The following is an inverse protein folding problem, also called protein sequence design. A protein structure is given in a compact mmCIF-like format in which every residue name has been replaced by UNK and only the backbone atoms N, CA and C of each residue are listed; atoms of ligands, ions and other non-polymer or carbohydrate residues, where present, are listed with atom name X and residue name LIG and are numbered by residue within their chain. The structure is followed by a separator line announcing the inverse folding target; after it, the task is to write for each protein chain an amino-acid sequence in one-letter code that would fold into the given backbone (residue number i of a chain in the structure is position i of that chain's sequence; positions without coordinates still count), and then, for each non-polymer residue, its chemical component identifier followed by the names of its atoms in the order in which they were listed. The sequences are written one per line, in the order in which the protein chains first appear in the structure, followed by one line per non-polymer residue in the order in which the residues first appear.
data_IF_334049225788
#
_entry.id   IF_334049225788
#
_cell.length_a   1.000
_cell.length_b   1.000
_cell.length_c   1.000
_cell.angle_alpha   90.00
_cell.angle_beta   90.00
_cell.angle_gamma   90.00
#
_symmetry.space_group_name_H-M   'P 1'
#
loop_
_entity.id
_entity.type
_entity.pdbx_description
1 polymer ?
#
# COMPACT_ATOMS: atom_id res chain seq x y z
N UNK A 1 11.67 43.88 6.54
CA UNK A 1 11.16 43.57 6.17
C UNK A 1 11.24 42.49 6.83
N UNK A 2 10.49 41.61 6.37
CA UNK A 2 10.87 40.93 6.07
C UNK A 2 10.08 39.78 5.54
N UNK A 3 9.84 39.22 5.40
CA UNK A 3 9.10 38.60 4.75
C UNK A 3 9.05 37.36 5.55
N UNK A 4 8.32 36.71 5.38
CA UNK A 4 8.65 35.82 5.63
C UNK A 4 7.52 35.38 5.03
N UNK A 5 7.78 34.47 4.68
CA UNK A 5 7.45 32.90 4.06
C UNK A 5 6.42 32.27 4.03
N UNK A 6 5.77 31.59 4.03
CA UNK A 6 5.34 31.00 4.15
C UNK A 6 6.04 29.39 3.54
N UNK A 7 5.63 29.06 3.88
CA UNK A 7 6.12 27.82 3.61
C UNK A 7 4.94 27.24 3.41
N UNK A 8 4.58 26.90 2.99
CA UNK A 8 3.72 26.20 2.85
C UNK A 8 3.49 25.53 2.59
N UNK A 9 3.64 25.32 3.18
CA UNK A 9 2.87 24.38 3.40
C UNK A 9 2.11 23.20 2.78
N UNK A 10 2.31 22.96 2.66
CA UNK A 10 2.44 22.05 2.43
C UNK A 10 1.16 21.45 3.16
N UNK A 11 0.64 21.82 3.11
CA UNK A 11 -0.93 21.25 3.94
C UNK A 11 -0.98 20.20 3.30
N UNK A 12 -0.90 20.30 2.18
CA UNK A 12 -0.92 18.85 1.38
C UNK A 12 -0.88 18.15 1.47
N UNK A 13 0.13 18.02 2.70
CA UNK A 13 0.41 16.63 2.50
C UNK A 13 -0.17 16.12 3.42
N UNK A 14 -0.88 15.80 3.12
CA UNK A 14 -1.53 14.39 4.45
C UNK A 14 -0.59 13.32 4.16
N UNK A 15 -0.92 12.61 5.26
CA UNK A 15 -0.30 11.48 5.67
C UNK A 15 -0.34 10.53 5.01
N UNK A 16 0.66 9.21 4.27
CA UNK A 16 0.14 8.58 3.24
C UNK A 16 -1.17 7.48 3.85
N UNK A 17 -1.12 7.49 5.12
CA UNK A 17 -1.89 6.25 6.20
C UNK A 17 -1.60 7.00 7.49
N UNK A 18 -2.87 6.90 7.90
CA UNK A 18 -3.28 6.95 9.47
C UNK A 18 -3.30 5.59 10.32
N UNK A 19 -2.96 5.43 11.09
CA UNK A 19 -2.84 4.35 11.69
C UNK A 19 -3.43 4.61 13.61
N UNK A 20 -4.35 3.65 14.40
CA UNK A 20 -4.31 4.29 15.53
C UNK A 20 -4.68 2.87 16.08
N UNK A 21 -4.12 2.39 16.96
CA UNK A 21 -3.43 0.99 17.84
C UNK A 21 -3.30 -0.27 17.00
N UNK A 22 -2.31 0.74 15.84
CA UNK A 22 -1.52 -0.28 15.24
C UNK A 22 -2.38 -1.39 14.02
N UNK A 23 -3.81 -1.04 14.40
CA UNK A 23 -4.67 -1.80 13.06
C UNK A 23 -5.99 -1.00 12.64
N UNK A 24 -6.82 0.19 13.27
CA UNK A 24 -7.56 0.79 13.12
C UNK A 24 -6.95 2.19 11.44
N UNK A 25 -7.76 1.87 10.54
CA UNK A 25 -7.13 2.83 9.70
C UNK A 25 -7.48 3.99 8.87
N UNK A 26 -7.27 4.77 8.39
CA UNK A 26 -8.22 5.63 8.09
C UNK A 26 -8.83 4.96 6.41
N UNK A 27 -9.46 5.60 5.91
CA UNK A 27 -10.79 5.31 4.95
C UNK A 27 -9.90 4.88 3.71
N UNK A 28 -8.89 5.37 3.40
CA UNK A 28 -8.22 4.95 1.89
C UNK A 28 -7.47 4.10 1.82
N UNK A 29 -7.02 3.63 3.70
CA UNK A 29 -5.58 2.42 3.82
C UNK A 29 -6.72 1.22 3.70
N UNK A 30 -8.02 1.75 4.51
CA UNK A 30 -8.80 0.41 4.32
C UNK A 30 -9.53 -0.09 3.25
N UNK A 31 -9.44 0.78 1.94
CA UNK A 31 -9.66 0.47 0.47
C UNK A 31 -8.55 -0.48 0.13
N UNK A 32 -7.08 0.12 0.40
CA UNK A 32 -6.04 -0.74 0.24
C UNK A 32 -5.85 -2.10 0.56
N UNK A 33 -6.90 -1.86 1.62
CA UNK A 33 -6.69 -3.24 2.46
C UNK A 33 -7.72 -4.22 1.90
N UNK A 34 -8.83 -3.59 1.23
CA UNK A 34 -9.96 -4.54 0.70
C UNK A 34 -9.68 -4.95 -0.84
N UNK A 35 -8.75 -3.84 -1.38
CA UNK A 35 -8.41 -4.07 -2.59
C UNK A 35 -7.40 -5.65 -2.83
N UNK A 36 -6.47 -5.64 -1.62
CA UNK A 36 -5.33 -6.53 -1.44
C UNK A 36 -6.38 -8.04 -1.21
N UNK A 37 -6.93 -8.05 -0.58
CA UNK A 37 -8.54 -8.94 -0.10
C UNK A 37 -8.51 -9.49 -1.76
N UNK A 38 -9.74 -8.70 -1.75
CA UNK A 38 -10.01 -8.86 -3.72
C UNK A 38 -9.22 -9.50 -4.80
N UNK A 39 -8.39 -8.61 -4.51
CA UNK A 39 -7.22 -9.53 -5.64
C UNK A 39 -6.74 -10.37 -5.61
N UNK A 40 -6.87 -11.25 -4.28
CA UNK A 40 -6.14 -12.28 -3.55
C UNK A 40 -4.58 -12.30 -3.64
N UNK A 41 -4.23 -11.31 -3.80
CA UNK A 41 -2.81 -10.88 -3.31
C UNK A 41 -1.99 -11.65 -2.41
N UNK A 42 -3.06 -12.42 -1.76
CA UNK A 42 -2.01 -13.32 -0.58
C UNK A 42 -2.04 -14.69 -1.14
N UNK A 43 -2.68 -14.68 -2.05
CA UNK A 43 -2.48 -16.42 -2.57
C UNK A 43 -0.62 -16.49 -2.88
N UNK A 44 -0.45 -15.56 -3.47
CA UNK A 44 0.96 -15.46 -3.81
C UNK A 44 2.13 -15.18 -2.70
N UNK A 45 1.20 -13.78 -2.20
CA UNK A 45 2.37 -12.98 -1.22
C UNK A 45 2.43 -13.36 0.49
N UNK A 46 1.11 -14.71 1.10
CA UNK A 46 0.99 -14.91 1.69
C UNK A 46 -0.39 -13.85 2.96
N UNK A 47 -0.92 -14.55 3.76
CA UNK A 47 -1.83 -14.06 4.57
C UNK A 47 -1.33 -12.43 4.95
N UNK A 48 -0.04 -12.46 5.38
CA UNK A 48 0.24 -11.61 6.41
C UNK A 48 1.70 -11.01 6.13
N UNK A 49 1.07 -10.84 4.37
CA UNK A 49 2.35 -10.59 3.36
C UNK A 49 3.98 -10.75 3.91
N UNK A 50 3.83 -12.16 4.36
CA UNK A 50 5.43 -12.56 4.94
C UNK A 50 6.70 -13.14 3.41
N UNK A 51 5.32 -13.36 2.68
CA UNK A 51 5.53 -14.45 1.38
C UNK A 51 5.75 -15.68 1.38
N UNK A 52 5.10 -16.46 0.10
CA UNK A 52 5.52 -18.00 -0.14
C UNK A 52 6.27 -17.70 -1.42
N UNK A 53 5.24 -18.10 -2.90
CA UNK A 53 5.62 -18.28 -3.79
C UNK A 53 6.16 -16.85 -4.57
N UNK A 54 4.81 -15.83 -3.94
CA UNK A 54 5.77 -14.45 -4.22
C UNK A 54 6.55 -14.11 -3.14
N UNK A 55 7.86 -13.21 -3.18
CA UNK A 55 8.16 -12.31 -1.91
C UNK A 55 7.65 -11.92 -0.94
N UNK A 56 8.55 -11.66 0.24
CA UNK A 56 7.59 -11.27 1.31
C UNK A 56 7.47 -9.54 1.00
N UNK A 57 6.02 -8.92 0.88
CA UNK A 57 6.02 -7.33 0.74
C UNK A 57 6.25 -6.36 1.89
N UNK A 58 6.56 -7.43 3.26
CA UNK A 58 6.99 -6.46 4.30
C UNK A 58 8.34 -5.83 3.47
N UNK A 59 9.36 -6.89 3.29
CA UNK A 59 10.48 -6.49 2.72
C UNK A 59 10.77 -5.63 1.32
N UNK A 60 10.05 -6.53 0.58
CA UNK A 60 9.87 -5.38 -0.93
C UNK A 60 9.74 -4.17 -0.80
N UNK A 61 9.05 -3.74 0.43
CA UNK A 61 8.25 -2.31 -0.12
C UNK A 61 9.55 -1.30 1.07
N UNK A 62 10.35 -2.47 1.50
CA UNK A 62 11.42 -1.08 2.23
C UNK A 62 12.23 -0.74 0.85
N UNK A 63 12.47 -0.98 0.31
CA UNK A 63 13.24 -0.69 -0.95
C UNK A 63 12.72 -0.11 -2.36
N UNK A 64 11.37 -1.03 -2.24
CA UNK A 64 10.83 0.04 -3.22
C UNK A 64 10.48 1.58 -3.38
N UNK A 65 10.10 1.78 -4.38
CA UNK A 65 9.40 3.36 -4.30
C UNK A 65 7.91 3.23 -4.92
N UNK A 66 7.27 4.48 -4.44
CA UNK A 66 6.15 4.08 -5.10
C UNK A 66 5.72 3.62 -6.36
N UNK A 67 6.88 4.32 -7.48
CA UNK A 67 6.31 4.33 -9.03
C UNK A 67 6.99 2.94 -9.40
N UNK A 68 7.95 2.34 -8.51
CA UNK A 68 8.12 1.30 -8.67
C UNK A 68 7.30 0.14 -8.57
N UNK A 69 6.59 0.17 -7.45
CA UNK A 69 5.06 -0.35 -6.52
C UNK A 69 4.31 -0.44 -7.96
N UNK A 70 4.05 0.73 -8.38
CA UNK A 70 2.69 1.05 -9.32
C UNK A 70 3.55 0.05 -10.73
N UNK A 71 4.31 0.33 -11.15
CA UNK A 71 4.82 -0.43 -12.77
C UNK A 71 4.58 -1.96 -12.36
N UNK A 72 5.07 -2.28 -10.96
CA UNK A 72 5.22 -4.02 -10.80
C UNK A 72 3.83 -4.17 -10.81
N UNK A 73 2.82 -4.06 -9.81
CA UNK A 73 1.18 -4.27 -10.00
C UNK A 73 0.56 -4.33 -11.24
N UNK A 74 0.90 -3.18 -12.03
CA UNK A 74 0.28 -2.80 -13.62
C UNK A 74 0.56 -3.77 -14.58
N UNK A 75 2.14 -3.70 -14.59
CA UNK A 75 2.58 -4.71 -15.49
C UNK A 75 2.87 -6.64 -15.33
N UNK A 76 2.95 -6.73 -14.15
CA UNK A 76 3.45 -7.62 -13.62
C UNK A 76 4.83 -7.84 -13.71
N UNK A 77 5.22 -9.10 -13.30
CA UNK A 77 6.72 -9.85 -13.50
C UNK A 77 6.32 -11.19 -14.39
N UNK A 78 5.95 -11.17 -15.34
CA UNK A 78 5.44 -12.79 -15.81
C UNK A 78 6.50 -13.61 -15.90
N UNK A 79 7.44 -13.33 -16.33
CA UNK A 79 8.82 -14.43 -16.16
C UNK A 79 8.94 -15.14 -14.58
N UNK A 80 8.70 -14.30 -13.99
CA UNK A 80 8.74 -14.86 -12.18
C UNK A 80 6.87 -15.05 -11.74
N UNK A 81 6.21 -15.44 -12.40
CA UNK A 81 4.82 -15.81 -12.25
C UNK A 81 3.76 -14.90 -11.82
N UNK A 82 4.73 -13.40 -11.50
CA UNK A 82 3.44 -12.46 -11.04
C UNK A 82 2.23 -12.14 -12.37
N UNK A 83 1.20 -12.26 -12.19
CA UNK A 83 0.18 -11.47 -13.28
C UNK A 83 0.46 -10.09 -13.32
N UNK A 84 -0.34 -9.43 -14.37
CA UNK A 84 -0.29 -8.02 -14.20
C UNK A 84 -1.84 -7.80 -14.04
N UNK A 85 -1.56 -7.13 -13.68
CA UNK A 85 -3.16 -6.27 -12.68
C UNK A 85 -3.52 -4.81 -13.41
N UNK A 86 -2.60 -4.06 -15.09
CA UNK A 86 -3.08 -2.85 -15.42
C UNK A 86 -4.48 -3.00 -16.22
N UNK A 87 -5.03 -3.98 -16.22
CA UNK A 87 -6.82 -3.97 -17.00
C UNK A 87 -7.46 -4.34 -15.95
N UNK A 88 -6.82 -4.55 -15.18
CA UNK A 88 -7.92 -4.83 -13.60
C UNK A 88 -8.74 -3.31 -13.34
N UNK A 89 -9.99 -2.59 -13.21
CA UNK A 89 -10.32 -1.58 -13.07
C UNK A 89 -10.26 -0.99 -11.36
N UNK A 90 -10.28 -2.57 -10.64
CA UNK A 90 -10.45 -2.75 -9.02
C UNK A 90 -9.07 -2.19 -8.80
N UNK A 91 -8.14 -2.61 -9.33
CA UNK A 91 -6.61 -2.26 -8.74
C UNK A 91 -6.10 -0.94 -9.07
N UNK A 92 -6.43 -0.99 -10.41
CA UNK A 92 -6.08 0.37 -10.70
C UNK A 92 -6.23 1.63 -10.62
N UNK A 93 -7.38 1.55 -10.24
CA UNK A 93 -8.71 2.73 -9.72
C UNK A 93 -7.80 2.87 -8.22
N UNK A 94 -7.77 2.10 -7.51
CA UNK A 94 -7.42 1.83 -5.67
C UNK A 94 -6.04 1.58 -5.88
N UNK A 95 -5.01 1.69 -6.74
CA UNK A 95 -3.27 1.22 -6.03
C UNK A 95 -2.80 2.18 -5.37
N UNK A 96 -3.33 3.37 -5.37
CA UNK A 96 -3.01 4.31 -4.20
C UNK A 96 -3.14 3.62 -2.82
N UNK A 97 -4.29 3.40 -2.79
CA UNK A 97 -4.81 3.03 -1.57
C UNK A 97 -4.48 1.49 -1.06
N UNK A 98 -3.89 0.75 -1.79
CA UNK A 98 -3.08 -0.35 -1.61
C UNK A 98 -1.78 -0.36 -1.55
N UNK A 99 -0.83 0.74 -2.27
CA UNK A 99 -0.08 1.22 -1.90
C UNK A 99 0.10 1.85 -0.28
N UNK A 100 -0.57 2.70 0.46
CA UNK A 100 -0.69 3.08 1.38
C UNK A 100 -0.67 1.43 2.71
N UNK A 101 -1.67 1.27 2.16
CA UNK A 101 -1.76 0.11 2.83
C UNK A 101 -0.72 -1.22 3.41
N UNK A 102 -0.17 -1.39 2.10
CA UNK A 102 1.14 -2.02 2.19
C UNK A 102 2.23 -1.28 2.45
N UNK A 103 2.63 -0.27 2.64
CA UNK A 103 3.63 0.69 3.15
C UNK A 103 3.54 0.43 4.42
N UNK A 104 2.29 0.71 4.74
CA UNK A 104 2.08 0.81 6.39
C UNK A 104 2.25 -0.55 7.21
N UNK A 105 2.31 -1.85 5.96
CA UNK A 105 2.48 -3.46 6.77
C UNK A 105 4.05 -3.35 6.95
N UNK A 106 4.57 -2.70 6.06
CA UNK A 106 5.95 -2.65 5.60
C UNK A 106 7.07 -1.92 6.74
N UNK A 107 6.42 -0.68 6.79
CA UNK A 107 6.94 -0.02 7.58
C UNK A 107 6.37 -0.19 9.14
N UNK A 108 5.78 -1.03 9.40
CA UNK A 108 5.44 -1.70 10.74
C UNK A 108 3.96 -0.87 11.52
N UNK A 109 3.88 -0.44 11.11
CA UNK A 109 2.81 1.17 11.51
C UNK A 109 1.84 0.22 11.65
N UNK A 110 1.39 -0.89 10.45
CA UNK A 110 0.38 -1.57 10.89
C UNK A 110 0.62 -2.84 10.76
N UNK A 111 0.06 -3.16 12.36
CA UNK A 111 0.93 -4.41 13.01
C UNK A 111 0.45 -5.51 12.67
N UNK A 112 -0.95 -5.98 11.90
CA UNK A 112 -1.33 -7.31 11.52
C UNK A 112 -1.98 -6.57 10.51
N UNK A 113 -1.89 -7.90 9.72
CA UNK A 113 -2.69 -7.54 8.04
C UNK A 113 -4.40 -7.32 8.23
N UNK A 114 -5.38 -7.80 9.12
CA UNK A 114 -6.40 -7.54 9.23
C UNK A 114 -6.75 -6.35 9.78
N UNK A 115 -7.27 -5.08 9.23
CA UNK A 115 -7.50 -3.39 9.98
C UNK A 115 -8.79 -3.43 9.37
N UNK A 116 -9.22 -2.28 10.49
CA UNK A 116 -10.59 -1.76 11.04
C UNK A 116 -10.49 -0.47 10.31
N UNK A 117 -11.79 0.37 10.33
CA UNK A 117 -12.11 1.39 9.94
C UNK A 117 -11.25 2.28 11.31
N UNK A 118 -10.59 3.41 11.70
CA UNK A 118 -11.51 4.66 12.49
C UNK A 118 -12.23 4.54 13.02
N UNK A 119 -12.80 4.75 14.02
CA UNK A 119 -14.22 5.34 14.43
C UNK A 119 -14.41 6.34 15.46
#
# INVERSE_FOLDING_TARGET
MLSLLPTAVQAQDKPLYTVVDGYKVDADTMTGFRTWRAAACDRCHGANQEGMVGPSLISSLKAMSKDEFVKTVRDGRLDKGMQSFGTSKQVMDNIDSLYAYLKGRSDGAITRSKVEPIR
#
